data_IF_885894346624
#
_entry.id   IF_885894346624
#
_cell.length_a   1.000
_cell.length_b   1.000
_cell.length_c   1.000
_cell.angle_alpha   90.00
_cell.angle_beta   90.00
_cell.angle_gamma   90.00
#
_symmetry.space_group_name_H-M   'P 1'
#
loop_
_entity.id
_entity.type
_entity.pdbx_description
1 polymer ?
#
# COMPACT_ATOMS: atom_id res chain seq x y z
N UNK A 1 -6.56 -37.95 -9.97
CA UNK A 1 -5.46 -37.83 -8.95
C UNK A 1 -5.26 -36.44 -8.92
N UNK A 2 -5.70 -35.79 -8.18
CA UNK A 2 -5.71 -33.96 -7.92
C UNK A 2 -4.91 -33.73 -7.03
N UNK A 3 -4.36 -32.97 -7.51
CA UNK A 3 -2.98 -32.40 -6.46
C UNK A 3 -3.44 -30.80 -5.75
N UNK A 4 -3.41 -31.18 -4.34
CA UNK A 4 -3.96 -29.74 -4.12
C UNK A 4 -2.90 -28.52 -3.95
N UNK A 5 -3.31 -27.41 -4.59
CA UNK A 5 -2.52 -26.12 -4.79
C UNK A 5 -2.70 -25.98 -3.42
N UNK A 6 -1.57 -26.31 -2.56
CA UNK A 6 -1.12 -25.64 -0.96
C UNK A 6 -1.36 -23.83 -1.77
N UNK A 7 -2.16 -23.11 -0.51
CA UNK A 7 -1.68 -21.34 -0.77
C UNK A 7 -0.61 -21.10 -0.25
N UNK A 8 0.40 -20.63 -0.60
CA UNK A 8 1.34 -20.69 -0.04
C UNK A 8 1.46 -19.11 0.30
N UNK A 9 1.72 -18.67 1.38
CA UNK A 9 1.74 -17.34 2.13
C UNK A 9 2.75 -16.66 0.88
N UNK A 10 2.12 -15.64 0.96
CA UNK A 10 3.51 -14.61 0.27
C UNK A 10 4.59 -14.19 1.51
N UNK A 11 6.11 -14.43 0.79
CA UNK A 11 7.22 -14.38 1.41
C UNK A 11 6.61 -12.93 1.90
N UNK A 12 7.78 -13.05 3.29
CA UNK A 12 7.97 -11.81 4.06
C UNK A 12 8.84 -10.98 2.83
N UNK A 13 8.53 -9.80 3.31
CA UNK A 13 9.17 -8.57 1.78
C UNK A 13 10.66 -8.78 2.43
N UNK A 14 11.74 -8.76 1.32
CA UNK A 14 12.94 -9.13 1.59
C UNK A 14 13.42 -7.93 2.55
N UNK A 15 14.34 -7.64 3.61
CA UNK A 15 14.72 -6.96 4.74
C UNK A 15 15.56 -5.86 4.57
N UNK A 16 15.53 -5.84 2.31
CA UNK A 16 16.48 -4.73 1.91
C UNK A 16 15.52 -3.06 1.90
N UNK A 17 14.29 -3.20 1.77
CA UNK A 17 13.61 -1.97 1.08
C UNK A 17 13.37 -1.60 2.60
N UNK A 18 14.23 -0.61 2.62
CA UNK A 18 13.12 0.88 3.08
C UNK A 18 12.18 1.40 3.19
N UNK A 19 10.95 1.39 3.15
CA UNK A 19 9.62 1.60 2.27
C UNK A 19 9.45 3.33 3.36
N UNK A 20 9.05 4.10 2.46
CA UNK A 20 9.17 5.47 3.25
C UNK A 20 7.72 4.99 4.64
N UNK A 21 7.86 6.33 5.63
CA UNK A 21 7.03 5.72 6.60
C UNK A 21 5.28 6.32 6.32
N UNK A 22 4.88 5.69 6.76
CA UNK A 22 2.86 6.13 6.48
C UNK A 22 2.57 7.53 6.18
N UNK A 23 2.91 8.58 6.95
CA UNK A 23 2.70 9.98 6.78
C UNK A 23 2.94 11.00 5.82
N UNK A 24 4.67 10.07 5.36
CA UNK A 24 5.10 10.60 4.30
C UNK A 24 4.51 10.16 3.00
N UNK A 25 3.58 9.15 2.67
CA UNK A 25 2.81 8.57 1.95
C UNK A 25 1.20 9.23 1.78
N UNK A 26 0.84 9.24 2.89
CA UNK A 26 -0.34 10.22 2.85
C UNK A 26 0.05 11.60 2.31
N UNK A 27 0.90 12.43 2.66
CA UNK A 27 1.16 13.64 1.90
C UNK A 27 1.28 13.17 0.45
N UNK A 28 2.52 12.92 -0.02
CA UNK A 28 1.98 12.42 -1.22
C UNK A 28 0.91 12.26 -1.88
N UNK A 29 -0.39 11.22 -1.51
CA UNK A 29 -1.48 10.72 -1.93
C UNK A 29 -2.39 12.30 -1.62
N UNK A 30 -1.98 12.83 -1.58
CA UNK A 30 -2.77 14.39 -1.22
C UNK A 30 -2.29 15.09 -1.72
N UNK A 31 -1.29 15.52 -2.57
CA UNK A 31 -0.39 16.20 -3.34
C UNK A 31 -1.08 15.51 -4.70
N UNK A 32 -1.16 14.55 -5.14
CA UNK A 32 -1.55 14.13 -6.15
C UNK A 32 -2.70 14.22 -6.42
N UNK A 33 -4.02 14.18 -5.34
CA UNK A 33 -5.24 14.14 -5.44
C UNK A 33 -5.16 15.78 -5.94
N UNK A 34 -4.93 16.64 -4.98
CA UNK A 34 -5.11 18.10 -5.47
C UNK A 34 -4.42 18.75 -6.73
N UNK A 35 -3.10 17.87 -7.27
CA UNK A 35 -3.03 18.36 -8.65
C UNK A 35 -3.66 17.69 -9.26
N UNK A 36 -4.31 16.37 -9.40
CA UNK A 36 -5.22 15.69 -10.35
C UNK A 36 -6.44 17.08 -11.01
N UNK A 37 -6.84 16.96 -9.77
CA UNK A 37 -8.20 17.99 -9.53
C UNK A 37 -8.31 19.20 -9.79
N UNK A 38 -6.84 19.85 -10.07
CA UNK A 38 -6.83 21.20 -10.49
C UNK A 38 -6.24 20.79 -12.32
N UNK A 39 -5.28 19.95 -12.38
CA UNK A 39 -5.47 19.57 -14.16
C UNK A 39 -7.09 18.84 -14.90
N UNK A 40 -7.78 18.60 -13.82
CA UNK A 40 -8.70 18.36 -14.62
C UNK A 40 -9.86 19.16 -14.82
N UNK A 41 -10.10 20.85 -13.99
CA UNK A 41 -10.27 21.83 -14.72
C UNK A 41 -9.62 22.66 -15.41
N UNK A 42 -8.16 22.40 -15.54
CA UNK A 42 -7.50 22.85 -16.72
C UNK A 42 -6.27 22.41 -17.23
N UNK A 43 -7.17 21.12 -18.55
CA UNK A 43 -6.67 20.14 -18.60
C UNK A 43 -5.28 20.54 -19.52
N UNK A 44 -5.15 22.38 -20.64
CA UNK A 44 -4.40 22.72 -21.31
C UNK A 44 -3.16 23.19 -20.83
N UNK A 45 -3.74 23.06 -19.38
CA UNK A 45 -2.12 24.03 -18.52
C UNK A 45 -0.97 23.04 -18.62
N UNK A 46 0.17 23.25 -19.28
CA UNK A 46 0.99 22.71 -19.00
C UNK A 46 1.68 22.29 -17.65
N UNK A 47 1.81 23.68 -16.73
CA UNK A 47 2.29 23.19 -15.66
C UNK A 47 1.62 22.26 -14.67
N UNK A 48 0.23 22.37 -14.81
CA UNK A 48 -0.47 21.55 -14.67
C UNK A 48 -0.07 20.07 -14.58
N UNK A 49 -0.14 19.78 -15.73
CA UNK A 49 0.28 18.31 -16.32
C UNK A 49 1.48 17.84 -16.06
N UNK A 50 2.59 18.54 -16.06
CA UNK A 50 4.16 18.73 -15.82
C UNK A 50 3.99 18.07 -14.25
N UNK A 51 3.58 18.96 -13.19
CA UNK A 51 3.25 18.68 -12.35
C UNK A 51 2.32 17.58 -11.45
N UNK A 52 0.99 17.18 -12.61
CA UNK A 52 0.90 15.66 -12.13
C UNK A 52 1.81 14.70 -12.58
N UNK A 53 2.34 14.55 -13.86
CA UNK A 53 3.50 13.75 -14.28
C UNK A 53 4.54 13.09 -13.07
N UNK A 54 4.70 14.62 -12.47
CA UNK A 54 5.91 14.81 -11.43
C UNK A 54 5.50 14.06 -9.95
N UNK A 55 4.35 14.42 -9.30
CA UNK A 55 3.48 13.87 -8.77
C UNK A 55 3.63 12.11 -8.22
N UNK A 56 2.96 11.90 -9.93
CA UNK A 56 3.24 10.35 -10.31
C UNK A 56 4.64 9.39 -10.00
N UNK A 57 5.41 10.41 -10.83
CA UNK A 57 6.76 9.58 -11.00
C UNK A 57 7.72 9.27 -9.56
N UNK A 58 7.07 10.69 -8.58
CA UNK A 58 7.78 10.66 -7.29
C UNK A 58 6.89 9.22 -6.50
N UNK A 59 5.97 9.25 -7.03
CA UNK A 59 5.20 7.46 -5.99
C UNK A 59 5.84 6.93 -6.81
N UNK A 60 6.08 6.32 -7.68
CA UNK A 60 6.77 5.18 -8.67
C UNK A 60 8.34 5.09 -7.94
N UNK A 61 9.08 5.84 -7.80
CA UNK A 61 10.33 5.76 -6.93
C UNK A 61 10.19 5.81 -5.23
N UNK A 62 8.95 6.09 -4.78
CA UNK A 62 8.95 5.46 -3.57
C UNK A 62 8.23 4.31 -3.26
N UNK A 63 7.48 3.59 -4.08
CA UNK A 63 7.55 2.23 -3.87
C UNK A 63 7.79 1.77 -4.93
N UNK A 64 8.73 2.00 -5.64
CA UNK A 64 9.73 0.81 -5.83
C UNK A 64 8.85 0.60 -7.48
N UNK A 65 8.22 1.19 -7.95
CA UNK A 65 6.92 0.47 -9.03
C UNK A 65 7.21 1.73 -10.58
N UNK A 66 7.62 0.87 -11.62
CA UNK A 66 7.56 1.25 -12.81
C UNK A 66 6.07 2.06 -13.62
N UNK A 67 5.31 1.52 -12.80
CA UNK A 67 4.34 2.21 -13.35
C UNK A 67 3.27 3.03 -12.40
N UNK A 68 2.60 4.38 -13.16
CA UNK A 68 2.20 5.11 -11.71
C UNK A 68 0.19 4.29 -11.31
N UNK A 69 -0.26 3.80 -11.64
CA UNK A 69 -1.10 2.84 -11.37
C UNK A 69 -0.98 1.68 -10.23
N UNK A 70 0.05 1.03 -10.20
CA UNK A 70 0.80 -0.08 -9.51
C UNK A 70 1.16 0.81 -8.19
N UNK A 71 2.15 1.82 -8.33
CA UNK A 71 2.81 2.32 -7.61
C UNK A 71 1.56 3.66 -6.50
N UNK A 72 0.73 3.83 -7.01
CA UNK A 72 -0.60 4.40 -6.38
C UNK A 72 -1.65 3.07 -5.69
N UNK A 73 -1.81 2.21 -6.36
CA UNK A 73 -2.34 1.11 -5.45
C UNK A 73 -1.27 0.47 -3.82
N UNK A 74 -0.35 0.08 -4.68
CA UNK A 74 1.00 -0.25 -3.55
C UNK A 74 0.78 0.95 -2.29
N UNK A 75 0.75 2.26 -2.51
CA UNK A 75 1.06 3.53 -1.42
C UNK A 75 -0.86 3.45 -0.51
N UNK A 76 -1.95 2.97 -1.43
CA UNK A 76 -2.76 3.43 -0.68
C UNK A 76 -3.08 1.97 0.34
N UNK A 77 -2.45 0.86 -0.53
CA UNK A 77 -2.86 -0.42 0.33
C UNK A 77 -1.45 0.18 1.79
N UNK A 78 -0.72 0.40 1.25
CA UNK A 78 0.49 0.64 2.74
C UNK A 78 -0.21 1.63 3.85
N UNK A 79 -0.98 2.87 3.29
CA UNK A 79 -1.18 3.38 3.91
C UNK A 79 -2.70 2.92 4.66
N UNK A 80 -3.27 2.06 4.58
CA UNK A 80 -4.29 1.67 4.97
C UNK A 80 -4.19 0.42 5.85
N UNK A 81 -3.28 -0.14 5.59
CA UNK A 81 -2.79 -1.18 6.67
C UNK A 81 -2.19 -0.94 8.04
N UNK A 82 -1.61 0.61 7.89
CA UNK A 82 -1.25 1.63 9.49
C UNK A 82 -2.22 2.46 9.77
N UNK A 83 -3.55 2.34 9.08
CA UNK A 83 -4.55 2.54 9.54
C UNK A 83 -5.17 1.38 10.54
N UNK A 84 -5.01 -0.12 10.46
CA UNK A 84 -5.71 -0.49 10.81
C UNK A 84 -5.12 -1.25 12.29
N UNK A 85 -5.70 -1.50 13.19
CA UNK A 85 -4.89 -2.12 14.09
C UNK A 85 -4.07 -3.37 13.59
N UNK A 86 -3.26 -4.11 13.77
CA UNK A 86 -2.98 -5.36 13.41
C UNK A 86 -4.00 -6.17 13.63
N UNK A 87 -4.67 -6.99 12.88
CA UNK A 87 -5.98 -8.13 12.79
C UNK A 87 -5.15 -9.46 14.17
N UNK A 88 -5.81 -9.31 15.30
CA UNK A 88 -5.66 -10.47 16.23
C UNK A 88 -6.24 -11.47 15.43
N UNK A 89 -5.19 -12.53 15.20
CA UNK A 89 -5.65 -13.54 14.58
C UNK A 89 -6.69 -13.97 15.88
N UNK A 90 -7.67 -15.08 15.66
CA UNK A 90 -8.08 -16.04 16.17
C UNK A 90 -7.52 -16.42 17.06
N UNK A 91 -6.78 -15.99 18.08
CA UNK A 91 -6.47 -16.86 19.61
C UNK A 91 -6.25 -18.40 19.45
N UNK A 92 -5.85 -18.69 18.83
CA UNK A 92 -5.84 -20.56 19.45
C UNK A 92 -6.32 -20.69 20.70
N UNK A 93 -7.57 -21.16 20.64
CA UNK A 93 -8.47 -21.54 22.18
C UNK A 93 -7.14 -22.52 22.83
N UNK A 94 -6.78 -22.04 23.91
CA UNK A 94 -5.71 -23.01 24.81
C UNK A 94 -6.95 -24.19 25.08
N UNK A 95 -6.70 -25.51 24.83
CA UNK A 95 -7.36 -26.58 25.33
C UNK A 95 -7.89 -26.40 27.02
N UNK A 96 -8.63 -25.96 27.27
CA UNK A 96 -8.77 -25.78 28.99
C UNK A 96 -8.15 -27.46 29.40
N UNK A 97 -7.11 -27.76 29.90
CA UNK A 97 -6.81 -28.52 31.16
C UNK A 97 -7.47 -28.51 32.57
N UNK A 98 -8.35 -29.54 32.44
CA UNK A 98 -9.21 -29.64 33.61
C UNK A 98 -10.30 -30.52 33.14
N UNK A 99 -10.80 -31.19 33.90
CA UNK A 99 -10.25 -31.62 35.70
C UNK A 99 -10.48 -33.37 35.64
N UNK A 100 -9.31 -33.88 36.25
CA UNK A 100 -9.59 -35.28 36.54
C UNK A 100 -11.10 -35.26 37.58
N UNK A 101 -11.70 -36.59 37.06
CA UNK A 101 -12.28 -37.17 38.93
C UNK A 101 -12.78 -38.68 37.64
#
# INVERSE_FOLDING_TARGET
>A
MGHARTPYPPAPPASGTLLPAPHVLRRHLNHLRAVRRRTLAAPDDPALRAAMEDAAYTLCVLMGQRNAHSALLAAEELVAAHRLPPSEGPDPVRPSAGRAD
#
